data_IF_682786641865
#
_entry.id   IF_682786641865
#
_cell.length_a   1.000
_cell.length_b   1.000
_cell.length_c   1.000
_cell.angle_alpha   90.00
_cell.angle_beta   90.00
_cell.angle_gamma   90.00
#
_symmetry.space_group_name_H-M   'P 1'
#
loop_
_entity.id
_entity.type
_entity.pdbx_description
1 polymer ?
#
# COMPACT_ATOMS: atom_id res chain seq x y z
N UNK A 1 -9.33 -20.32 -1.79
CA UNK A 1 -10.16 -19.67 -1.36
C UNK A 1 -9.73 -18.40 -2.25
N UNK A 2 -10.81 -17.61 -3.59
CA UNK A 2 -10.84 -16.51 -3.55
C UNK A 2 -11.73 -15.78 -2.83
N UNK A 3 -11.61 -14.36 -2.07
CA UNK A 3 -12.47 -13.82 -1.50
C UNK A 3 -13.54 -13.26 -2.43
N UNK A 4 -14.73 -12.85 -2.41
CA UNK A 4 -15.52 -12.16 -3.19
C UNK A 4 -15.05 -10.55 -3.16
N UNK A 5 -15.23 -10.21 -4.35
CA UNK A 5 -14.55 -8.98 -4.82
C UNK A 5 -15.52 -8.11 -4.37
N UNK A 6 -15.44 -7.12 -3.07
CA UNK A 6 -16.71 -6.43 -2.98
C UNK A 6 -16.45 -5.05 -4.01
N UNK A 7 -17.34 -4.52 -5.02
CA UNK A 7 -17.69 -3.97 -5.94
C UNK A 7 -18.21 -2.20 -5.11
N UNK A 8 -16.64 -1.81 -4.81
CA UNK A 8 -16.53 -0.23 -4.44
C UNK A 8 -16.62 0.59 -5.88
N UNK A 9 -16.88 1.89 -5.69
CA UNK A 9 -16.72 2.56 -6.98
C UNK A 9 -15.11 2.95 -7.36
N UNK A 10 -14.88 2.82 -8.45
CA UNK A 10 -13.74 2.43 -9.27
C UNK A 10 -12.74 3.87 -8.10
N UNK A 11 -13.14 5.20 -7.76
CA UNK A 11 -12.86 6.50 -7.41
C UNK A 11 -12.35 6.20 -5.66
N UNK A 12 -13.09 5.05 -5.06
CA UNK A 12 -13.30 5.05 -3.42
C UNK A 12 -12.45 4.24 -3.89
N UNK A 13 -12.32 2.84 -4.68
CA UNK A 13 -11.25 2.08 -4.25
C UNK A 13 -9.68 2.52 -5.14
N UNK A 14 -9.33 3.32 -5.95
CA UNK A 14 -8.11 4.08 -5.94
C UNK A 14 -8.32 4.95 -4.80
N UNK A 15 -8.98 5.54 -4.16
CA UNK A 15 -8.48 6.22 -2.60
C UNK A 15 -8.10 5.51 -1.23
N UNK A 16 -8.97 4.49 -1.17
CA UNK A 16 -8.58 3.25 -0.60
C UNK A 16 -6.88 2.57 -0.58
N UNK A 17 -6.55 2.44 -1.84
CA UNK A 17 -5.74 1.77 -2.27
C UNK A 17 -4.01 2.91 -2.47
N UNK A 18 -4.61 4.01 -2.39
CA UNK A 18 -3.63 5.00 -2.00
C UNK A 18 -3.52 5.30 -0.67
N UNK A 19 -3.93 5.41 0.00
CA UNK A 19 -4.32 5.25 2.08
C UNK A 19 -3.72 4.21 2.30
N UNK A 20 -3.96 3.02 1.85
CA UNK A 20 -2.86 1.92 2.01
C UNK A 20 -2.11 1.59 1.83
N UNK A 21 -1.34 2.28 0.35
CA UNK A 21 0.02 2.55 0.32
C UNK A 21 0.36 3.48 1.20
N UNK A 22 0.08 4.64 1.15
CA UNK A 22 1.14 5.50 2.43
C UNK A 22 1.35 5.11 3.67
N UNK A 23 0.46 4.19 4.12
CA UNK A 23 0.41 3.48 5.11
C UNK A 23 1.63 1.85 5.25
N UNK A 24 1.47 1.69 3.64
CA UNK A 24 2.72 0.38 3.95
C UNK A 24 3.93 1.45 3.29
N UNK A 25 4.11 2.38 2.86
CA UNK A 25 5.57 3.46 2.75
C UNK A 25 6.15 3.45 4.39
N UNK A 26 4.67 4.09 5.04
CA UNK A 26 5.08 4.31 6.62
C UNK A 26 6.01 3.10 7.47
N UNK A 27 4.81 1.87 7.29
CA UNK A 27 5.60 0.66 7.89
C UNK A 27 6.57 0.21 6.97
N UNK A 28 7.39 0.27 5.62
CA UNK A 28 8.52 -0.22 5.19
C UNK A 28 9.36 0.89 4.84
N UNK A 29 9.23 2.06 5.57
CA UNK A 29 10.27 3.26 5.56
C UNK A 29 12.02 3.06 5.66
N UNK A 30 11.89 2.04 6.26
CA UNK A 30 13.51 1.53 6.64
C UNK A 30 14.08 0.93 5.18
N UNK A 31 13.39 0.13 4.50
CA UNK A 31 13.47 -0.76 3.15
C UNK A 31 13.73 0.82 2.20
N UNK A 32 12.45 1.45 2.08
CA UNK A 32 12.20 2.55 1.53
C UNK A 32 13.57 3.67 1.37
N UNK A 33 13.92 3.80 2.44
CA UNK A 33 15.29 4.86 3.03
C UNK A 33 16.29 3.81 1.87
N UNK A 34 16.74 2.91 2.32
CA UNK A 34 17.78 2.44 1.61
C UNK A 34 17.82 2.35 0.06
N UNK A 35 16.59 1.88 -0.23
CA UNK A 35 16.67 1.82 -1.67
C UNK A 35 16.69 3.80 -2.31
N UNK A 36 16.13 4.63 -1.25
CA UNK A 36 16.57 5.99 -1.90
C UNK A 36 17.95 6.60 -1.65
N UNK A 37 18.63 6.09 -0.66
CA UNK A 37 20.29 6.06 -0.63
C UNK A 37 20.79 5.69 -1.35
N UNK A 38 20.40 4.39 -2.30
CA UNK A 38 21.10 3.69 -3.35
C UNK A 38 20.45 4.67 -4.67
N UNK A 39 19.46 5.03 -4.94
CA UNK A 39 19.42 5.37 -5.95
C UNK A 39 19.51 7.25 -6.22
N UNK A 40 20.04 8.10 -5.20
CA UNK A 40 20.62 9.40 -4.65
C UNK A 40 22.33 9.03 -5.62
N UNK A 41 22.28 9.80 -6.41
CA UNK A 41 23.44 9.87 -7.36
C UNK A 41 23.56 9.30 -8.56
N UNK A 42 22.60 7.99 -8.74
CA UNK A 42 22.49 7.38 -9.58
C UNK A 42 21.05 7.44 -10.73
N UNK A 43 21.08 8.40 -11.94
CA UNK A 43 19.86 8.41 -12.91
C UNK A 43 19.93 7.09 -13.85
N UNK A 44 20.80 6.60 -14.03
CA UNK A 44 21.24 5.82 -15.59
C UNK A 44 21.17 4.09 -14.63
N UNK A 45 21.66 4.02 -13.57
CA UNK A 45 22.38 2.52 -13.29
C UNK A 45 21.67 2.51 -12.27
N UNK A 46 20.72 3.10 -11.70
CA UNK A 46 19.74 2.69 -10.68
C UNK A 46 18.94 1.28 -10.52
N UNK A 47 18.51 1.27 -11.74
CA UNK A 47 17.77 -0.20 -12.19
C UNK A 47 18.52 -1.28 -12.43
N UNK A 48 19.52 -1.22 -12.14
CA UNK A 48 20.80 -2.08 -12.26
C UNK A 48 21.13 -2.53 -10.78
N UNK A 49 21.83 -1.17 -10.36
CA UNK A 49 22.78 -1.14 -9.27
C UNK A 49 21.46 -1.64 -7.62
N UNK A 50 20.53 -0.69 -7.96
CA UNK A 50 19.82 -0.71 -6.54
C UNK A 50 18.40 -1.81 -7.14
N UNK A 51 18.77 -2.57 -7.53
CA UNK A 51 17.97 -3.86 -7.68
C UNK A 51 17.51 -4.55 -6.80
N UNK A 52 18.55 -5.06 -5.66
CA UNK A 52 18.06 -5.76 -4.57
C UNK A 52 17.66 -5.40 -3.74
N UNK A 53 18.12 -3.66 -2.98
CA UNK A 53 17.24 -2.70 -2.51
C UNK A 53 15.66 -2.54 -2.80
N UNK A 54 15.66 -2.67 -4.10
CA UNK A 54 14.27 -2.53 -4.72
C UNK A 54 13.03 -3.71 -4.02
N UNK A 55 13.61 -4.69 -4.40
CA UNK A 55 13.49 -6.09 -4.26
C UNK A 55 12.84 -6.36 -2.66
N UNK A 56 13.90 -6.02 -1.85
CA UNK A 56 13.72 -5.84 -0.66
C UNK A 56 12.65 -4.75 0.12
N UNK A 57 12.77 -3.66 -0.72
CA UNK A 57 11.19 -2.46 -0.65
C UNK A 57 9.75 -3.47 -0.74
N UNK A 58 9.76 -4.20 -2.52
CA UNK A 58 8.93 -4.33 -3.11
C UNK A 58 8.51 -5.76 -2.32
N UNK A 59 8.64 -6.73 -1.55
CA UNK A 59 8.59 -7.45 -0.53
C UNK A 59 7.71 -7.17 0.64
N UNK A 60 8.25 -6.06 1.04
CA UNK A 60 7.89 -5.46 2.13
C UNK A 60 6.43 -4.59 1.76
N UNK A 61 6.29 -3.63 0.97
CA UNK A 61 5.07 -3.40 0.43
C UNK A 61 3.85 -4.66 -0.03
N UNK A 62 4.60 -5.43 -0.88
CA UNK A 62 3.81 -6.38 -0.92
C UNK A 62 3.51 -7.39 0.13
N UNK A 63 3.53 -7.04 1.10
CA UNK A 63 2.93 -8.06 2.33
C UNK A 63 1.61 -7.20 2.92
N UNK A 64 1.64 -5.58 2.70
CA UNK A 64 0.46 -4.75 3.39
C UNK A 64 -0.50 -4.54 2.19
N UNK A 65 0.26 -5.07 0.67
CA UNK A 65 -0.89 -4.20 -0.61
C UNK A 65 -1.11 -5.26 -1.41
N UNK A 66 -1.20 -6.30 -0.54
CA UNK A 66 -1.75 -7.30 -0.95
C UNK A 66 -3.47 -7.63 -1.09
N UNK A 67 -4.66 -7.96 -2.57
CA UNK A 67 -5.50 -8.03 -2.95
C UNK A 67 -6.26 -8.15 -1.98
N UNK A 68 -5.92 -9.37 -0.72
CA UNK A 68 -6.63 -9.49 0.47
C UNK A 68 -6.81 -8.90 1.57
N UNK A 69 -5.84 -7.52 1.99
CA UNK A 69 -5.76 -6.38 2.64
C UNK A 69 -6.54 -5.50 1.95
N UNK A 70 -6.42 -5.11 0.61
CA UNK A 70 -7.29 -4.41 -0.05
C UNK A 70 -8.93 -4.88 0.35
N UNK A 71 -9.69 -5.83 0.05
CA UNK A 71 -10.64 -6.52 0.01
C UNK A 71 -10.92 -6.32 1.72
N UNK A 72 -10.55 -6.50 2.43
CA UNK A 72 -10.22 -6.58 4.09
C UNK A 72 -10.80 -5.09 4.24
N UNK A 73 -9.80 -4.29 3.83
CA UNK A 73 -10.40 -2.77 4.15
C UNK A 73 -12.16 -2.04 3.54
N UNK A 74 -11.47 -2.49 1.80
CA UNK A 74 -12.90 -2.48 1.33
C UNK A 74 -14.73 -3.33 1.69
N UNK A 75 -14.48 -4.03 2.57
CA UNK A 75 -14.81 -4.92 3.49
C UNK A 75 -15.91 -3.68 5.23
N UNK A 76 -14.45 -3.18 5.29
CA UNK A 76 -14.59 -1.92 6.53
C UNK A 76 -15.51 -0.70 6.22
N UNK A 77 -14.56 -0.59 5.13
CA UNK A 77 -15.37 0.70 4.33
C UNK A 77 -16.55 0.42 4.26
N UNK A 78 -17.91 -0.27 3.90
CA UNK A 78 -18.78 -0.52 3.48
C UNK A 78 -20.07 -0.81 4.70
N UNK A 79 -19.11 -1.41 5.79
CA UNK A 79 -19.59 -1.47 7.04
C UNK A 79 -19.98 -0.29 8.02
N UNK A 80 -18.83 0.69 7.81
CA UNK A 80 -19.31 1.85 8.18
C UNK A 80 -20.36 3.13 7.16
N UNK A 81 -21.08 2.52 6.45
CA UNK A 81 -21.78 3.37 5.40
C UNK A 81 -21.64 3.97 4.91
N UNK A 82 -20.16 3.62 3.97
CA UNK A 82 -19.60 4.89 2.88
C UNK A 82 -19.68 6.17 3.31
N UNK A 83 -18.81 6.79 4.19
CA UNK A 83 -18.82 8.28 5.16
C UNK A 83 -18.08 8.86 3.57
N UNK A 84 -18.52 10.56 3.66
CA UNK A 84 -18.25 11.34 2.67
C UNK A 84 -16.82 11.90 3.43
N UNK A 85 -16.52 11.75 4.60
CA UNK A 85 -15.43 11.74 5.34
C UNK A 85 -14.70 10.73 6.53
N UNK A 86 -14.46 10.14 5.68
CA UNK A 86 -13.59 8.43 6.71
C UNK A 86 -12.87 8.82 7.99
N UNK A 87 -13.01 7.93 8.97
CA UNK A 87 -11.52 8.35 9.62
C UNK A 87 -10.71 7.24 9.16
N UNK A 88 -9.79 7.59 8.51
CA UNK A 88 -8.66 6.25 7.79
C UNK A 88 -8.02 6.19 9.02
N UNK A 89 -8.03 6.82 10.76
CA UNK A 89 -6.84 5.87 11.49
C UNK A 89 -7.95 4.79 12.11
N UNK A 90 -8.91 4.96 12.22
CA UNK A 90 -9.89 4.01 12.38
C UNK A 90 -9.80 2.21 11.97
N UNK A 91 -10.19 2.83 10.44
CA UNK A 91 -10.03 2.33 9.39
C UNK A 91 -8.89 0.91 9.07
N UNK A 92 -8.18 1.70 9.65
CA UNK A 92 -6.46 0.98 8.94
C UNK A 92 -5.79 0.51 10.21
N UNK A 93 -6.97 0.48 11.37
CA UNK A 93 -6.38 0.47 12.74
C UNK A 93 -6.29 -1.71 12.49
N UNK A 94 -5.14 -2.04 13.16
CA UNK A 94 -5.09 -3.48 13.03
C UNK A 94 -5.20 -3.89 11.47
N UNK A 95 -5.30 -3.80 10.78
CA UNK A 95 -4.62 -4.17 9.10
C UNK A 95 -3.25 -4.25 9.24
#
# INVERSE_FOLDING_TARGET
MKLPEQHVSRKVEEALLFRLKQKAMEECKQQAQAYADCCSGRVFSAVWSCRDEFKALNICLSHHTNPQVLNELKRRWMEAGQPETPDWKALLKNL
#
